data_IF_682449949105
#
_entry.id   IF_682449949105
#
_cell.length_a   1.000
_cell.length_b   1.000
_cell.length_c   1.000
_cell.angle_alpha   90.00
_cell.angle_beta   90.00
_cell.angle_gamma   90.00
#
_symmetry.space_group_name_H-M   'P 1'
#
loop_
_entity.id
_entity.type
_entity.pdbx_description
1 polymer ?
#
# COMPACT_ATOMS: atom_id res chain seq x y z
N UNK A 1 5.51 -9.66 6.72
CA UNK A 1 4.25 -9.60 5.72
C UNK A 1 3.75 -7.43 5.68
N UNK A 2 4.39 -7.08 5.28
CA UNK A 2 3.80 -5.01 5.07
C UNK A 2 2.10 -4.94 3.92
N UNK A 3 1.76 -4.09 4.42
CA UNK A 3 0.89 -3.41 3.87
C UNK A 3 0.37 -2.15 3.81
N UNK A 4 0.21 -0.98 2.86
CA UNK A 4 -0.27 -0.13 3.01
C UNK A 4 -1.38 0.16 2.44
N UNK A 5 -2.21 0.79 2.81
CA UNK A 5 -3.30 1.54 1.75
C UNK A 5 -4.17 2.60 2.26
N UNK A 6 -5.18 3.38 1.49
CA UNK A 6 -5.43 4.42 1.61
C UNK A 6 -6.66 4.20 1.57
N UNK A 7 -7.97 4.90 2.48
CA UNK A 7 -9.37 4.67 2.54
C UNK A 7 -10.08 6.20 2.70
N UNK A 8 -11.14 6.56 2.14
CA UNK A 8 -12.07 7.61 2.11
C UNK A 8 -12.40 7.74 3.55
N UNK A 9 -12.49 8.77 4.14
CA UNK A 9 -12.97 9.00 5.42
C UNK A 9 -14.43 8.87 5.52
N UNK A 10 -15.66 8.62 6.13
CA UNK A 10 -17.38 8.19 6.36
C UNK A 10 -17.54 10.04 6.28
N UNK A 11 -16.50 10.59 7.43
CA UNK A 11 -17.14 11.41 8.14
C UNK A 11 -16.78 12.84 7.07
N UNK A 12 -15.83 12.70 6.12
CA UNK A 12 -15.32 13.93 5.18
C UNK A 12 -15.57 13.24 3.63
N UNK A 13 -16.07 14.27 2.99
CA UNK A 13 -15.67 14.43 0.94
C UNK A 13 -14.17 14.58 0.70
N UNK A 14 -13.24 15.21 1.46
CA UNK A 14 -11.90 15.53 1.20
C UNK A 14 -10.84 14.76 1.79
N UNK A 15 -11.45 13.92 2.99
CA UNK A 15 -9.77 13.41 3.60
C UNK A 15 -10.16 12.19 3.56
N UNK A 16 -8.87 11.45 3.71
CA UNK A 16 -8.84 10.02 3.33
C UNK A 16 -7.97 9.52 4.86
N UNK A 17 -8.00 7.89 5.19
CA UNK A 17 -6.96 8.12 6.39
C UNK A 17 -5.89 6.70 5.07
N UNK A 18 -4.60 7.03 5.59
CA UNK A 18 -3.38 5.97 5.52
C UNK A 18 -3.55 5.27 6.52
N UNK A 19 -3.10 4.00 5.94
CA UNK A 19 -3.35 2.84 6.81
C UNK A 19 -1.75 1.93 6.33
N UNK A 20 -1.02 2.09 7.30
CA UNK A 20 0.53 1.53 7.39
C UNK A 20 0.62 0.13 8.66
N UNK A 21 0.64 -1.05 7.96
CA UNK A 21 0.42 -2.09 8.46
C UNK A 21 1.52 -3.26 8.55
N UNK A 22 2.09 -3.93 9.53
CA UNK A 22 3.29 -5.13 9.31
C UNK A 22 2.57 -6.40 10.89
N UNK A 23 3.21 -7.70 9.95
CA UNK A 23 3.25 -8.34 10.83
C UNK A 23 4.30 -9.00 11.45
N UNK A 24 4.52 -8.72 12.90
CA UNK A 24 5.81 -8.80 13.44
C UNK A 24 7.08 -8.25 13.14
N UNK A 25 7.99 -8.00 13.95
CA UNK A 25 9.08 -6.79 13.67
C UNK A 25 10.05 -6.46 12.55
N UNK A 26 9.89 -7.98 11.61
CA UNK A 26 10.41 -7.39 10.33
C UNK A 26 9.02 -7.22 9.04
N UNK A 27 8.39 -7.49 9.56
CA UNK A 27 7.05 -6.88 8.50
C UNK A 27 7.13 -5.10 8.80
N UNK A 28 6.57 -5.15 10.54
CA UNK A 28 6.37 -3.71 10.61
C UNK A 28 7.92 -2.46 10.23
N UNK A 29 9.20 -3.09 10.47
CA UNK A 29 10.01 -2.28 10.00
C UNK A 29 10.31 -1.96 8.29
N UNK A 30 9.72 -3.34 7.64
CA UNK A 30 9.71 -3.26 6.10
C UNK A 30 8.79 -1.79 5.41
N UNK A 31 7.66 -1.71 6.49
CA UNK A 31 6.19 -0.93 6.03
C UNK A 31 6.87 0.30 6.18
N UNK A 32 7.71 0.82 7.30
CA UNK A 32 8.47 2.31 7.81
C UNK A 32 9.41 1.99 7.30
N UNK A 33 9.71 1.84 5.94
CA UNK A 33 11.19 2.32 5.81
C UNK A 33 10.77 3.00 4.30
N UNK A 34 9.17 3.13 4.25
CA UNK A 34 8.75 4.27 3.15
C UNK A 34 8.27 5.17 3.49
N UNK A 35 9.14 6.18 2.15
CA UNK A 35 8.96 7.53 2.09
C UNK A 35 7.61 8.24 2.28
N UNK A 36 6.22 7.80 2.71
CA UNK A 36 4.89 8.13 2.42
C UNK A 36 4.38 9.43 2.33
N UNK A 37 5.64 10.46 2.57
CA UNK A 37 5.21 11.79 2.93
C UNK A 37 6.02 12.85 1.93
N UNK A 38 7.11 11.93 1.02
CA UNK A 38 7.64 12.37 0.71
C UNK A 38 7.17 13.23 -0.81
N UNK A 39 7.22 14.32 -1.40
CA UNK A 39 6.86 14.25 -2.79
C UNK A 39 7.83 13.37 -3.79
N UNK A 40 6.79 12.93 -4.82
CA UNK A 40 7.32 12.87 -6.36
C UNK A 40 7.27 11.19 -5.69
N UNK A 41 6.96 10.73 -4.47
CA UNK A 41 6.70 9.29 -4.39
C UNK A 41 5.07 8.61 -5.01
N UNK A 42 5.32 7.88 -6.00
CA UNK A 42 3.86 7.51 -6.68
C UNK A 42 4.07 6.27 -6.28
N UNK A 43 2.82 6.35 -5.05
CA UNK A 43 2.60 5.25 -4.32
C UNK A 43 0.97 4.68 -4.76
N UNK A 44 0.56 3.45 -5.12
CA UNK A 44 -0.68 2.95 -5.49
C UNK A 44 -1.52 2.97 -4.16
N UNK A 45 -2.82 2.91 -4.29
CA UNK A 45 -3.64 2.83 -3.14
C UNK A 45 -3.50 2.14 -2.09
N UNK A 46 -3.26 1.34 -3.10
CA UNK A 46 -2.88 -0.22 -1.88
C UNK A 46 -1.51 -0.67 -1.89
N UNK A 47 -1.00 -1.58 -1.19
CA UNK A 47 0.38 -2.92 -1.85
C UNK A 47 0.19 -3.24 -0.52
N UNK A 48 0.63 -4.97 -0.57
CA UNK A 48 0.85 -5.92 0.45
C UNK A 48 1.91 -6.50 -0.51
N UNK A 49 3.66 -6.80 0.32
CA UNK A 49 5.06 -7.00 0.12
C UNK A 49 5.29 -7.67 1.16
N UNK A 50 6.41 -8.47 1.26
CA UNK A 50 6.87 -9.08 2.04
C UNK A 50 8.56 -8.26 2.56
N UNK A 51 8.70 -8.40 3.35
CA UNK A 51 9.99 -7.94 4.11
C UNK A 51 11.37 -7.57 2.97
N UNK A 52 10.80 -8.69 2.03
CA UNK A 52 12.47 -8.79 1.37
C UNK A 52 12.73 -7.67 0.03
N UNK A 53 11.57 -6.94 -0.21
CA UNK A 53 11.34 -5.38 -0.61
C UNK A 53 12.62 -4.83 -1.15
N UNK A 54 13.29 -4.65 -0.03
CA UNK A 54 14.84 -3.98 -0.02
C UNK A 54 15.65 -4.53 -0.85
N UNK A 55 15.59 -5.91 -0.91
CA UNK A 55 16.61 -7.09 -1.77
C UNK A 55 16.39 -7.65 -2.89
N UNK A 56 14.80 -7.50 -2.76
CA UNK A 56 14.39 -8.36 -4.31
C UNK A 56 13.59 -7.18 -5.34
N UNK A 57 13.25 -6.15 -4.89
CA UNK A 57 12.17 -5.37 -5.84
C UNK A 57 11.13 -5.74 -5.49
N UNK A 58 10.36 -5.05 -6.83
CA UNK A 58 9.05 -5.75 -7.10
C UNK A 58 8.19 -7.41 -7.18
N UNK A 59 9.64 -8.42 -6.87
CA UNK A 59 9.41 -9.82 -6.66
C UNK A 59 8.84 -10.10 -5.56
N UNK A 60 8.70 -8.88 -4.25
CA UNK A 60 8.66 -8.70 -2.89
C UNK A 60 6.95 -8.63 -2.64
N UNK A 61 6.52 -7.79 -4.31
CA UNK A 61 5.27 -7.65 -4.25
C UNK A 61 4.32 -8.90 -4.29
N UNK A 62 3.54 -8.76 -3.17
CA UNK A 62 2.32 -10.00 -3.08
C UNK A 62 0.99 -9.85 -3.97
N UNK A 63 0.87 -7.83 -3.79
CA UNK A 63 -0.71 -7.33 -4.69
C UNK A 63 -0.09 -5.97 -4.55
N UNK A 64 -0.76 -5.34 -5.37
CA UNK A 64 -0.46 -3.75 -5.55
C UNK A 64 -1.82 -3.34 -6.94
N UNK A 65 -2.70 -2.08 -6.42
CA UNK A 65 -3.32 -1.70 -7.05
C UNK A 65 -3.94 -0.25 -6.67
N UNK A 66 -4.98 -0.18 -7.08
CA UNK A 66 -5.85 1.66 -7.64
C UNK A 66 -7.08 0.88 -7.21
N UNK A 67 -7.79 1.93 -6.29
CA UNK A 67 -9.37 1.67 -6.63
C UNK A 67 -10.03 1.94 -7.66
N UNK A 68 -11.55 2.22 -7.98
CA UNK A 68 -12.29 2.97 -9.11
C UNK A 68 -12.00 4.46 -8.21
N UNK A 69 -13.09 4.93 -9.13
CA UNK A 69 -13.34 6.18 -8.84
C UNK A 69 -14.73 6.33 -8.18
N UNK A 70 -15.27 5.01 -7.80
CA UNK A 70 -16.16 4.60 -6.62
C UNK A 70 -15.84 4.49 -5.39
N UNK A 71 -14.26 3.92 -5.54
CA UNK A 71 -13.95 3.04 -3.87
C UNK A 71 -13.86 1.65 -3.93
N UNK A 72 -14.28 1.06 -5.28
CA UNK A 72 -14.13 -0.36 -5.27
C UNK A 72 -12.82 -1.19 -5.90
N UNK A 73 -13.44 -2.20 -5.38
CA UNK A 73 -12.04 -3.18 -6.10
C UNK A 73 -12.64 -3.90 -7.33
N UNK A 74 -11.80 -3.54 -8.19
CA UNK A 74 -11.99 -4.23 -9.22
C UNK A 74 -10.55 -5.19 -10.17
N UNK A 75 -11.05 -7.24 -10.28
CA UNK A 75 -10.24 -7.79 -11.15
C UNK A 75 -9.27 -7.41 -11.45
N UNK A 76 -9.33 -5.89 -12.52
CA UNK A 76 -8.60 -5.52 -13.81
C UNK A 76 -7.47 -4.64 -12.62
N UNK A 77 -7.47 -4.26 -11.83
CA UNK A 77 -7.02 -3.02 -11.29
C UNK A 77 -5.79 -3.66 -10.32
N UNK A 78 -6.02 -4.97 -9.88
CA UNK A 78 -5.22 -5.87 -9.31
C UNK A 78 -3.96 -6.61 -9.85
N UNK A 79 -2.70 -5.94 -9.16
CA UNK A 79 -1.46 -6.37 -10.02
C UNK A 79 -1.07 -7.68 -8.63
N UNK A 80 -0.58 -9.00 -9.26
CA UNK A 80 -0.98 -10.00 -8.97
C UNK A 80 1.08 -10.20 -9.50
N UNK A 81 1.99 -10.14 -8.79
CA UNK A 81 3.68 -10.64 -9.14
C UNK A 81 4.19 -11.98 -8.90
#
# INVERSE_FOLDING_TARGET
>A
MSAYYIWPRADSKTASVAVVAGTGLKGMRAAEANQYLAAGSGFPDFMIFSADLPETGSKAVKQAGFYSNTWDLQNAQMINQ
#
